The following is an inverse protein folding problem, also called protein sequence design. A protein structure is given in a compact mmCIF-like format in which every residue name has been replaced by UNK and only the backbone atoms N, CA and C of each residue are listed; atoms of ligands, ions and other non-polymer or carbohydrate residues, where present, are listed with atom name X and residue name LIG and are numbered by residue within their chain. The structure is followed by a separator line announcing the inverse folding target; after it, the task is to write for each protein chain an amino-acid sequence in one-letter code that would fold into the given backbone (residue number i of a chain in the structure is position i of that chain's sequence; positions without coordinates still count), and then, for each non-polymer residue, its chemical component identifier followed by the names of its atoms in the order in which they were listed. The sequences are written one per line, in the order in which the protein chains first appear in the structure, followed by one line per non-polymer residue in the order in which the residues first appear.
data_IF_136539579714
#
_entry.id   IF_136539579714
#
_cell.length_a   1.000
_cell.length_b   1.000
_cell.length_c   1.000
_cell.angle_alpha   90.00
_cell.angle_beta   90.00
_cell.angle_gamma   90.00
#
_symmetry.space_group_name_H-M   'P 1'
#
loop_
_entity.id
_entity.type
_entity.pdbx_description
1 polymer ?
#
# COMPACT_ATOMS: atom_id res chain seq x y z
N UNK A 1 -18.64 -2.00 15.74
CA UNK A 1 -19.32 -1.80 14.33
C UNK A 1 -18.58 -1.54 13.22
N UNK A 2 -18.74 -2.34 12.16
CA UNK A 2 -18.17 -2.64 11.38
C UNK A 2 -18.51 -0.83 10.26
N UNK A 3 -16.59 -0.53 9.98
CA UNK A 3 -16.75 0.71 9.02
C UNK A 3 -16.47 -0.05 7.78
N UNK A 4 -17.63 0.75 6.84
CA UNK A 4 -17.82 -0.02 5.19
C UNK A 4 -16.38 0.80 4.64
N UNK A 5 -16.26 2.08 5.27
CA UNK A 5 -15.25 2.96 4.68
C UNK A 5 -13.53 2.53 4.89
N UNK A 6 -13.51 1.79 5.72
CA UNK A 6 -12.15 1.15 5.67
C UNK A 6 -12.13 0.27 4.89
N UNK A 7 -12.95 -0.82 4.47
CA UNK A 7 -13.08 -2.38 3.49
C UNK A 7 -12.93 -1.19 2.14
N UNK A 8 -13.93 -0.35 2.05
CA UNK A 8 -13.32 0.63 0.30
C UNK A 8 -11.93 1.07 0.42
N UNK A 9 -11.23 1.50 1.18
CA UNK A 9 -10.19 2.15 0.88
C UNK A 9 -8.88 1.37 1.11
N UNK A 10 -9.12 0.25 1.79
CA UNK A 10 -8.52 -0.98 1.74
C UNK A 10 -8.07 -1.97 0.24
N UNK A 11 -9.93 -2.02 -0.73
CA UNK A 11 -9.91 -2.84 -1.32
C UNK A 11 -9.57 -1.86 -2.91
N UNK A 12 -9.54 -0.26 -2.39
CA UNK A 12 -9.73 0.31 -3.71
C UNK A 12 -7.70 0.50 -3.49
N UNK A 13 -7.24 0.29 -2.26
CA UNK A 13 -5.17 0.38 -2.27
C UNK A 13 -4.53 -0.74 -2.88
N UNK A 14 -5.38 -1.69 -2.73
CA UNK A 14 -5.18 -3.24 -3.36
C UNK A 14 -5.39 -3.28 -4.81
N UNK A 15 -6.19 -2.73 -5.36
CA UNK A 15 -6.86 -2.82 -6.83
C UNK A 15 -6.14 -1.79 -7.55
N UNK A 16 -5.53 -0.65 -6.95
CA UNK A 16 -4.47 0.43 -7.36
C UNK A 16 -3.18 -0.65 -7.80
N UNK A 17 -3.24 -0.84 -6.51
CA UNK A 17 -1.37 -1.54 -6.79
C UNK A 17 -1.22 -2.39 -7.89
N UNK A 18 -2.17 -3.26 -7.90
CA UNK A 18 -2.50 -4.72 -9.15
C UNK A 18 -2.27 -3.45 -10.73
N UNK A 19 -2.91 -2.73 -10.62
CA UNK A 19 -2.65 -1.89 -12.14
C UNK A 19 -1.80 -0.79 -11.81
N UNK A 20 -0.86 -0.62 -10.46
CA UNK A 20 0.80 -0.11 -10.69
C UNK A 20 1.37 -0.91 -10.92
N UNK A 21 1.11 -2.31 -11.19
CA UNK A 21 1.69 -3.15 -10.95
C UNK A 21 2.21 -3.65 -12.49
N UNK A 22 0.75 -3.20 -13.42
CA UNK A 22 0.78 -4.02 -14.78
C UNK A 22 1.38 -2.23 -15.59
N UNK A 23 0.80 -1.47 -14.94
CA UNK A 23 1.33 0.05 -15.75
C UNK A 23 3.31 -0.22 -15.60
N UNK A 24 3.94 -0.55 -14.46
CA UNK A 24 5.18 -0.27 -14.38
C UNK A 24 6.30 -1.48 -14.98
N UNK A 25 5.75 -2.54 -15.52
CA UNK A 25 5.94 -3.55 -16.16
C UNK A 25 5.84 -3.46 -17.57
N UNK A 26 5.65 -1.94 -18.13
CA UNK A 26 6.05 -1.53 -19.74
C UNK A 26 7.81 -0.67 -19.43
N UNK A 27 7.99 -0.43 -18.30
CA UNK A 27 9.09 0.38 -17.46
C UNK A 27 10.17 -0.86 -17.79
N UNK A 28 11.39 -0.50 -18.72
CA UNK A 28 12.73 -1.98 -19.08
C UNK A 28 13.46 -2.32 -17.85
N UNK A 29 13.31 -0.81 -16.98
CA UNK A 29 13.97 -1.10 -15.71
C UNK A 29 13.67 -1.98 -14.70
N UNK A 30 12.25 -2.44 -14.88
CA UNK A 30 11.85 -3.12 -13.67
C UNK A 30 12.08 -4.48 -13.85
N UNK A 31 13.25 -4.88 -15.07
CA UNK A 31 13.33 -6.11 -15.18
C UNK A 31 14.40 -6.08 -13.94
N UNK A 32 14.90 -5.19 -13.03
CA UNK A 32 15.83 -5.14 -12.14
C UNK A 32 15.13 -5.80 -10.82
N UNK A 33 13.59 -5.45 -10.95
CA UNK A 33 13.19 -5.81 -9.62
C UNK A 33 11.81 -7.26 -10.17
N UNK A 34 12.03 -7.68 -11.09
CA UNK A 34 11.84 -8.98 -11.72
C UNK A 34 10.67 -9.39 -12.40
N UNK A 35 10.55 -8.29 -12.89
CA UNK A 35 9.17 -8.13 -14.04
C UNK A 35 10.08 -8.45 -15.49
N UNK A 36 9.06 -9.59 -16.36
CA UNK A 36 8.46 -9.61 -17.90
C UNK A 36 8.53 -8.29 -17.87
N UNK A 37 8.68 -7.41 -18.88
CA UNK A 37 9.20 -6.10 -19.49
C UNK A 37 8.36 -6.14 -20.63
N UNK A 38 7.61 -5.24 -21.48
CA UNK A 38 7.13 -4.52 -22.68
C UNK A 38 8.14 -3.71 -23.09
N UNK A 39 8.94 -3.76 -24.42
CA UNK A 39 9.97 -2.76 -24.37
C UNK A 39 9.25 -1.78 -25.62
N UNK A 40 8.31 -2.17 -26.09
CA UNK A 40 7.63 -0.87 -26.99
C UNK A 40 7.05 -0.12 -26.21
N UNK A 41 7.52 1.24 -27.01
CA UNK A 41 6.88 2.70 -26.02
C UNK A 41 5.46 3.03 -27.08
N UNK A 42 4.61 3.84 -26.15
CA UNK A 42 3.31 4.30 -26.12
C UNK A 42 3.38 5.58 -25.45
N UNK A 43 2.72 6.62 -26.09
CA UNK A 43 2.33 8.01 -25.41
C UNK A 43 0.98 7.46 -24.03
N UNK A 44 0.47 7.07 -24.31
CA UNK A 44 -0.51 6.65 -23.65
C UNK A 44 -0.07 6.30 -22.09
N UNK A 45 0.86 4.77 -22.23
CA UNK A 45 1.58 3.78 -21.68
C UNK A 45 2.18 5.24 -20.53
N UNK A 46 2.79 6.06 -21.34
CA UNK A 46 3.91 6.78 -20.74
C UNK A 46 3.17 8.22 -19.97
N UNK A 47 2.37 8.55 -20.07
CA UNK A 47 0.71 9.28 -19.91
C UNK A 47 0.59 8.73 -18.06
N UNK A 48 0.27 7.69 -18.67
CA UNK A 48 -0.12 6.56 -17.24
C UNK A 48 0.95 6.47 -16.01
N UNK A 49 2.35 6.10 -16.87
CA UNK A 49 3.16 5.70 -15.27
C UNK A 49 3.98 7.22 -14.87
N UNK A 50 3.87 8.69 -15.40
CA UNK A 50 3.84 10.17 -15.09
C UNK A 50 2.15 10.46 -13.94
N UNK A 51 1.15 9.61 -14.36
CA UNK A 51 0.19 9.79 -13.35
C UNK A 51 0.27 8.75 -11.97
N UNK A 52 0.68 7.54 -11.88
CA UNK A 52 1.28 6.72 -11.33
C UNK A 52 2.14 7.10 -10.28
N UNK A 53 3.13 7.88 -10.80
CA UNK A 53 4.07 8.56 -9.52
C UNK A 53 2.79 9.32 -8.59
N UNK A 54 2.26 10.07 -8.62
CA UNK A 54 1.14 10.31 -7.61
C UNK A 54 0.45 9.15 -6.44
N UNK A 55 0.62 7.77 -7.33
CA UNK A 55 -0.13 6.79 -6.47
C UNK A 55 0.91 6.23 -5.85
N UNK A 56 2.67 6.80 -6.05
CA UNK A 56 3.67 5.96 -5.75
C UNK A 56 4.00 6.11 -4.37
N UNK A 57 3.77 7.61 -3.89
CA UNK A 57 4.00 7.98 -2.33
C UNK A 57 2.97 7.80 -1.23
N UNK A 58 2.10 7.08 -1.51
CA UNK A 58 1.02 7.12 -0.43
C UNK A 58 0.24 5.65 -0.74
N UNK A 59 0.06 4.84 -2.02
CA UNK A 59 -0.56 3.79 -1.62
C UNK A 59 0.06 2.62 -0.81
N UNK A 60 0.98 2.31 -0.40
CA UNK A 60 1.49 1.77 0.63
C UNK A 60 1.42 2.35 1.43
N UNK A 61 1.90 3.29 2.07
CA UNK A 61 1.44 4.09 3.81
C UNK A 61 -0.04 4.33 3.95
N UNK A 62 -0.95 4.18 2.84
CA UNK A 62 -2.34 4.26 2.99
C UNK A 62 -3.00 2.80 3.90
N UNK A 63 -2.18 1.78 3.19
CA UNK A 63 -2.16 0.54 3.94
C UNK A 63 -2.15 0.17 5.01
N UNK A 64 -0.51 0.80 5.43
CA UNK A 64 -0.20 1.02 6.90
C UNK A 64 -1.55 1.42 8.17
N UNK A 65 -2.04 2.82 7.51
CA UNK A 65 -2.61 3.38 7.97
C UNK A 65 -4.23 2.97 8.27
N UNK A 66 -5.03 2.42 7.42
CA UNK A 66 -5.74 1.30 7.71
C UNK A 66 -5.57 0.29 8.60
N UNK A 67 -4.19 -0.07 8.55
CA UNK A 67 -3.99 -1.53 9.35
C UNK A 67 -4.03 -0.53 10.87
N UNK A 68 -3.73 0.13 11.32
CA UNK A 68 -3.56 0.97 11.99
C UNK A 68 -5.16 0.80 12.90
N UNK A 69 -5.67 1.28 11.89
CA UNK A 69 -7.48 1.52 12.29
C UNK A 69 -7.93 0.12 12.64
N UNK A 70 -7.56 -1.19 11.82
CA UNK A 70 -7.94 -1.89 11.94
C UNK A 70 -7.45 -3.11 13.52
N UNK A 71 -6.33 -2.65 13.66
CA UNK A 71 -5.95 -2.74 15.14
C UNK A 71 -6.67 -2.06 16.32
N UNK A 72 -7.18 -0.52 16.33
CA UNK A 72 -7.44 0.17 17.15
C UNK A 72 -9.36 -0.32 17.09
N UNK A 73 -9.81 -1.29 16.31
CA UNK A 73 -10.96 -1.88 16.22
C UNK A 73 -10.92 -3.00 16.70
N UNK A 74 -9.93 -4.05 16.46
CA UNK A 74 -9.56 -5.35 17.00
C UNK A 74 -9.42 -4.95 18.67
N UNK A 75 -8.61 -4.50 19.16
CA UNK A 75 -8.16 -3.94 20.10
C UNK A 75 -9.35 -3.63 21.32
N UNK A 76 -10.59 -3.00 21.10
CA UNK A 76 -11.50 -3.17 22.15
C UNK A 76 -12.01 -4.65 22.34
N UNK A 77 -11.76 -5.30 22.08
CA UNK A 77 -12.86 -6.74 21.87
C UNK A 77 -11.58 -7.98 22.44
N UNK A 78 -10.67 -7.26 22.46
CA UNK A 78 -9.37 -8.57 22.74
C UNK A 78 -8.55 -7.85 23.67
N UNK A 79 -8.05 -9.27 24.13
CA UNK A 79 -6.77 -9.13 25.05
C UNK A 79 -5.29 -8.94 24.00
N UNK A 80 -4.17 -8.79 24.95
CA UNK A 80 -3.10 -9.00 24.18
C UNK A 80 -2.66 -10.29 23.47
N UNK A 81 -2.76 -11.26 24.03
CA UNK A 81 -2.25 -12.65 23.78
C UNK A 81 -3.30 -12.93 22.18
N UNK A 82 -4.55 -12.69 22.87
CA UNK A 82 -5.72 -12.71 21.63
C UNK A 82 -5.56 -12.01 20.39
N UNK A 83 -5.08 -10.62 20.39
CA UNK A 83 -4.11 -9.97 19.35
C UNK A 83 -3.12 -10.27 18.45
N UNK A 84 -2.25 -10.73 19.09
CA UNK A 84 -0.90 -11.11 18.86
C UNK A 84 -1.54 -12.73 18.31
N UNK A 85 -2.01 -13.58 18.74
CA UNK A 85 -2.86 -15.15 18.40
C UNK A 85 -3.39 -14.50 16.79
N UNK A 86 -4.16 -13.88 16.89
CA UNK A 86 -4.84 -12.93 15.55
C UNK A 86 -4.01 -12.52 14.81
N UNK A 87 -2.62 -12.41 15.02
CA UNK A 87 -1.93 -11.05 13.83
C UNK A 87 -1.67 -12.40 13.76
N UNK A 88 -1.02 -13.41 13.86
CA UNK A 88 -0.05 -14.53 13.77
C UNK A 88 -1.46 -15.18 12.50
N UNK A 89 -2.16 -15.89 12.96
CA UNK A 89 -3.25 -16.73 12.31
C UNK A 89 -3.48 -15.67 10.47
N UNK A 90 -3.50 -14.14 10.70
CA UNK A 90 -4.27 -13.39 9.45
C UNK A 90 -3.11 -12.91 8.98
N UNK A 91 -1.73 -13.00 9.33
CA UNK A 91 -0.64 -12.13 8.79
C UNK A 91 -0.24 -13.28 8.21
N UNK A 92 0.91 -13.64 9.70
CA UNK A 92 1.97 -14.52 9.29
C UNK A 92 1.85 -15.73 8.68
N UNK A 93 0.99 -16.35 8.92
CA UNK A 93 0.56 -17.93 8.13
C UNK A 93 0.35 -17.82 6.92
N UNK A 94 -0.46 -16.74 6.64
CA UNK A 94 -0.84 -16.47 4.98
C UNK A 94 0.52 -16.15 4.67
N UNK A 95 1.13 -15.17 4.82
CA UNK A 95 2.57 -14.44 4.19
C UNK A 95 3.47 -15.71 4.42
N UNK A 96 3.74 -16.36 5.13
CA UNK A 96 4.39 -17.62 5.07
C UNK A 96 4.23 -18.55 4.23
N UNK A 97 3.05 -19.12 4.09
CA UNK A 97 2.49 -20.23 3.05
C UNK A 97 2.83 -19.63 1.57
N UNK A 98 2.88 -18.25 1.16
CA UNK A 98 2.98 -17.51 0.25
C UNK A 98 4.38 -17.33 -0.18
N UNK A 99 5.32 -17.31 0.75
CA UNK A 99 6.89 -17.21 0.49
C UNK A 99 6.85 -18.57 0.15
N UNK A 100 6.58 -19.59 0.67
CA UNK A 100 6.99 -20.70 0.31
C UNK A 100 6.57 -21.17 -1.27
N UNK A 101 5.22 -21.17 -1.11
CA UNK A 101 4.39 -21.34 -2.34
C UNK A 101 3.95 -20.92 -3.57
N UNK A 102 3.39 -19.59 -3.19
CA UNK A 102 3.39 -18.47 -4.23
C UNK A 102 4.54 -17.88 -4.83
N UNK A 103 4.92 -17.34 -4.33
CA UNK A 103 6.40 -16.41 -4.56
C UNK A 103 7.07 -16.98 -5.16
N UNK A 104 7.23 -18.34 -5.35
CA UNK A 104 8.85 -19.14 -5.94
C UNK A 104 7.80 -19.50 -7.25
N UNK A 105 6.61 -19.42 -7.63
CA UNK A 105 5.85 -19.42 -9.26
C UNK A 105 6.31 -18.34 -10.01
N UNK A 106 5.62 -17.11 -9.29
CA UNK A 106 6.06 -16.17 -10.03
C UNK A 106 7.59 -15.64 -10.20
N UNK A 107 8.86 -16.25 -9.86
CA UNK A 107 10.42 -15.67 -10.08
C UNK A 107 10.54 -16.76 -10.69
N UNK A 108 9.70 -18.07 -10.83
CA UNK A 108 9.93 -19.26 -11.80
C UNK A 108 10.03 -18.95 -12.93
N UNK A 109 8.58 -18.32 -13.86
CA UNK A 109 8.34 -17.59 -14.62
C UNK A 109 9.35 -16.65 -15.07
N UNK A 110 9.73 -16.27 -14.17
CA UNK A 110 10.57 -14.82 -14.73
C UNK A 110 11.97 -15.30 -15.17
N UNK A 111 12.39 -16.32 -14.21
CA UNK A 111 13.88 -17.04 -14.80
C UNK A 111 14.09 -17.56 -15.98
N UNK A 112 12.85 -18.68 -16.12
CA UNK A 112 12.64 -19.07 -17.23
C UNK A 112 12.45 -18.21 -18.69
N UNK A 113 11.42 -17.66 -18.30
CA UNK A 113 11.55 -16.43 -19.65
C UNK A 113 12.71 -15.43 -19.80
N UNK A 114 13.60 -15.41 -19.42
CA UNK A 114 14.81 -14.88 -19.55
C UNK A 114 16.12 -15.73 -19.29
N UNK A 115 15.75 -17.52 -19.53
CA UNK A 115 16.60 -18.63 -19.84
C UNK A 115 17.57 -18.52 -19.02
N UNK A 116 17.42 -18.05 -17.19
CA UNK A 116 18.41 -18.01 -16.04
C UNK A 116 17.90 -19.04 -15.32
N UNK A 117 19.02 -20.14 -14.63
CA UNK A 117 18.76 -20.93 -13.92
C UNK A 117 17.55 -20.62 -12.62
N UNK A 118 16.92 -21.23 -12.39
CA UNK A 118 16.03 -21.21 -11.27
C UNK A 118 16.78 -21.23 -9.75
N UNK A 119 16.55 -20.37 -9.36
CA UNK A 119 17.33 -19.20 -8.09
C UNK A 119 16.02 -18.93 -6.87
N UNK A 120 16.17 -19.79 -5.78
CA UNK A 120 15.07 -18.55 -5.39
C UNK A 120 15.33 -19.36 -3.26
N UNK A 121 15.15 -18.09 -2.75
CA UNK A 121 14.87 -18.25 -1.55
C UNK A 121 13.66 -17.90 -0.71
N UNK A 122 13.50 -18.11 0.45
CA UNK A 122 11.88 -18.00 0.42
C UNK A 122 11.98 -16.83 0.82
N UNK A 123 10.70 -15.86 0.61
CA UNK A 123 10.99 -14.47 0.96
C UNK A 123 9.38 -14.04 0.88
N UNK A 124 9.18 -12.69 1.43
CA UNK A 124 7.70 -12.02 1.59
C UNK A 124 7.54 -11.22 -0.14
N UNK A 125 8.53 -11.09 -1.23
CA UNK A 125 8.63 -10.57 -2.46
C UNK A 125 7.31 -9.26 -1.94
N UNK A 126 6.50 -9.01 -3.28
CA UNK A 126 5.67 -8.37 -3.22
C UNK A 126 4.70 -7.97 -1.94
N UNK A 127 4.31 -9.23 -1.08
CA UNK A 127 3.90 -9.48 0.04
C UNK A 127 4.62 -8.79 1.46
N UNK A 128 5.50 -8.00 0.85
CA UNK A 128 6.22 -7.67 1.80
C UNK A 128 5.94 -6.66 3.52
N UNK A 129 4.30 -5.70 2.39
CA UNK A 129 3.59 -5.12 3.67
C UNK A 129 3.31 -5.73 4.60
N UNK A 130 2.82 -6.98 4.43
CA UNK A 130 2.43 -7.55 5.65
C UNK A 130 3.33 -7.70 6.40
N UNK A 131 4.28 -8.40 6.27
CA UNK A 131 5.46 -8.61 7.47
C UNK A 131 5.51 -6.99 8.30
N UNK A 132 5.74 -6.12 7.72
CA UNK A 132 5.49 -4.31 8.22
C UNK A 132 4.24 -4.15 9.32
N UNK A 133 3.25 -4.61 8.51
CA UNK A 133 2.24 -4.39 9.52
C UNK A 133 1.76 -5.05 10.50
N UNK A 134 3.00 -6.69 10.63
CA UNK A 134 2.47 -7.14 11.86
C UNK A 134 3.78 -7.05 12.59
N UNK A 135 4.80 -6.13 12.54
CA UNK A 135 5.50 -5.61 13.42
C UNK A 135 5.30 -4.41 13.59
N UNK A 136 4.76 -3.77 13.26
CA UNK A 136 4.13 -2.68 13.85
C UNK A 136 2.74 -2.46 14.47
N UNK A 137 2.22 -3.58 14.73
CA UNK A 137 1.12 -4.29 15.71
C UNK A 137 1.70 -4.68 16.69
N UNK A 138 3.06 -5.31 16.66
CA UNK A 138 3.75 -5.41 18.07
C UNK A 138 4.00 -4.52 18.86
N UNK A 139 4.73 -3.79 18.26
CA UNK A 139 5.24 -1.73 18.45
C UNK A 139 4.07 -0.77 19.17
N UNK A 140 3.31 -0.98 18.51
CA UNK A 140 1.95 -0.49 19.08
C UNK A 140 1.23 -1.41 20.75
N UNK A 141 1.62 -2.33 20.68
CA UNK A 141 0.52 -3.23 22.07
C UNK A 141 1.26 -2.07 23.26
N UNK A 142 2.37 -1.78 23.36
CA UNK A 142 2.73 -0.97 24.84
C UNK A 142 1.52 0.81 24.82
N UNK A 143 1.07 1.31 24.08
CA UNK A 143 -0.09 1.95 23.50
C UNK A 143 -1.45 1.35 23.71
N UNK A 144 -1.75 0.91 23.23
CA UNK A 144 -2.65 -0.01 23.76
C UNK A 144 -3.34 -0.47 24.88
N UNK A 145 -2.32 -0.98 25.51
CA UNK A 145 -2.25 -0.93 27.13
C UNK A 145 -2.42 0.10 27.64
N UNK A 146 -1.52 1.31 27.69
CA UNK A 146 -1.93 2.79 28.12
C UNK A 146 -3.12 2.99 27.71
N UNK A 147 -3.49 2.96 26.51
CA UNK A 147 -5.04 3.29 26.40
C UNK A 147 -5.93 2.88 27.41
N UNK A 148 -5.52 1.86 27.63
CA UNK A 148 -6.81 1.25 28.82
C UNK A 148 -6.77 1.37 30.50
N UNK A 149 -5.56 2.06 30.78
CA UNK A 149 -5.29 3.09 31.98
C UNK A 149 -5.31 4.24 31.68
N UNK A 150 -4.64 5.11 30.84
CA UNK A 150 -4.74 6.74 30.46
C UNK A 150 -5.37 7.20 29.64
N UNK A 151 -6.29 7.67 29.89
CA UNK A 151 -7.59 8.21 29.08
C UNK A 151 -7.12 9.44 29.26
N UNK A 152 -6.09 10.75 29.28
CA UNK A 152 -6.09 11.87 29.32
C UNK A 152 -4.95 12.17 27.83
N UNK A 153 -3.64 10.63 27.72
CA UNK A 153 -3.44 11.47 26.47
C UNK A 153 -4.03 10.99 25.51
N UNK A 154 -5.26 10.38 25.02
CA UNK A 154 -5.95 10.13 24.08
C UNK A 154 -7.15 11.25 23.61
N UNK A 155 -7.35 11.63 25.46
CA UNK A 155 -8.49 13.56 25.35
C UNK A 155 -7.15 14.55 24.57
N UNK A 156 -6.08 14.33 24.90
CA UNK A 156 -4.87 15.35 24.12
C UNK A 156 -5.32 14.81 22.72
N UNK A 157 -5.17 14.23 22.37
CA UNK A 157 -5.06 13.38 20.68
C UNK A 157 -6.92 14.11 20.26
N UNK A 158 -7.94 13.50 20.77
CA UNK A 158 -9.62 13.79 20.39
C UNK A 158 -9.22 15.43 20.45
N UNK A 159 -8.39 16.37 21.31
CA UNK A 159 -8.44 17.99 21.11
C UNK A 159 -8.30 18.48 19.86
N UNK A 160 -6.77 17.69 19.72
CA UNK A 160 -6.36 18.51 18.07
C UNK A 160 -6.96 17.73 17.15
N UNK A 161 -7.62 16.97 17.45
CA UNK A 161 -8.39 16.48 16.14
C UNK A 161 -9.55 17.13 15.79
N UNK A 162 -9.93 17.57 16.72
CA UNK A 162 -11.38 18.49 16.50
C UNK A 162 -11.42 19.35 15.40
N UNK A 163 -10.00 20.28 15.45
CA UNK A 163 -9.83 21.28 14.25
C UNK A 163 -8.82 19.94 12.97
N UNK A 164 -9.91 20.53 12.23
CA UNK A 164 -9.52 19.55 11.09
C UNK A 164 -8.21 20.16 10.42
N UNK A 165 -7.52 21.27 10.51
CA UNK A 165 -6.14 21.82 10.37
C UNK A 165 -5.23 21.22 11.47
N UNK A 166 -5.30 21.07 12.48
CA UNK A 166 -4.53 20.69 13.51
C UNK A 166 -4.19 18.92 13.44
N UNK A 167 -5.22 18.44 12.47
CA UNK A 167 -5.16 16.63 12.81
C UNK A 167 -3.95 16.71 11.47
N UNK A 168 -4.37 17.54 10.27
CA UNK A 168 -3.73 17.84 9.43
C UNK A 168 -1.74 17.79 9.39
N UNK A 169 -2.14 18.59 10.53
CA UNK A 169 -0.23 19.25 11.42
C UNK A 169 -0.09 17.72 11.40
N UNK A 170 -0.84 17.10 12.39
CA UNK A 170 -0.57 16.33 13.08
C UNK A 170 -0.45 14.79 12.70
N UNK A 171 -0.85 14.84 11.34
CA UNK A 171 -0.35 13.88 10.84
C UNK A 171 1.18 14.42 9.76
N UNK A 172 0.97 15.84 9.24
CA UNK A 172 1.78 16.09 8.30
C UNK A 172 3.61 15.76 8.76
N UNK A 173 3.36 16.28 10.34
CA UNK A 173 4.71 16.93 10.81
C UNK A 173 5.90 15.62 11.12
N UNK A 174 5.27 14.74 11.64
CA UNK A 174 5.78 13.09 11.70
C UNK A 174 6.42 12.95 10.57
N UNK A 175 5.21 12.65 9.51
CA UNK A 175 6.12 12.47 7.81
C UNK A 175 6.89 12.86 7.21
N UNK A 176 6.83 14.72 7.49
CA UNK A 176 7.78 15.48 7.13
C UNK A 176 9.18 15.39 7.87
N UNK A 177 8.67 15.41 8.94
CA UNK A 177 10.30 15.01 9.81
C UNK A 177 11.17 13.97 9.41
N UNK A 178 10.30 12.79 9.32
CA UNK A 178 10.75 11.32 8.69
C UNK A 178 11.77 11.58 7.29
N UNK A 179 10.81 12.72 6.84
CA UNK A 179 11.54 12.60 5.12
C UNK A 179 12.77 13.56 5.55
N UNK A 180 12.62 14.69 6.06
CA UNK A 180 13.94 15.80 6.32
C UNK A 180 14.95 14.74 7.07
N UNK A 181 14.96 13.95 7.77
CA UNK A 181 15.63 13.87 8.48
C UNK A 181 16.71 12.49 7.96
N UNK A 182 15.72 11.41 7.22
CA UNK A 182 16.34 10.28 6.29
C UNK A 182 16.89 10.90 5.45
N UNK A 183 15.97 11.99 4.82
CA UNK A 183 16.48 12.53 3.54
C UNK A 183 16.42 11.10 2.13
N UNK A 184 15.84 10.31 2.13
CA UNK A 184 16.00 9.06 1.18
C UNK A 184 15.54 9.59 -0.68
N UNK A 185 17.06 8.91 -1.24
CA UNK A 185 16.74 9.04 -3.04
C UNK A 185 15.55 9.08 -3.68
N UNK A 186 15.07 7.96 -3.02
CA UNK A 186 13.77 7.47 -3.57
C UNK A 186 12.88 7.55 -2.51
N UNK A 187 11.95 8.88 -1.95
CA UNK A 187 10.90 8.87 -1.31
C UNK A 187 9.98 7.66 -1.48
N UNK A 188 9.61 6.86 -2.41
CA UNK A 188 8.72 6.04 -2.74
C UNK A 188 8.86 4.67 -2.60
N UNK A 189 10.32 4.44 -2.11
CA UNK A 189 10.80 2.99 -1.65
C UNK A 189 10.75 2.82 -0.20
N UNK A 190 9.39 2.03 0.12
CA UNK A 190 8.90 2.31 1.08
C UNK A 190 9.39 0.80 2.19
N UNK A 191 10.19 -0.17 0.99
CA UNK A 191 10.15 -1.63 1.06
C UNK A 191 11.37 -1.78 1.66
N UNK A 192 10.96 -2.35 3.18
CA UNK A 192 11.69 -2.33 4.68
C UNK A 192 11.42 -4.89 4.39
N UNK A 193 12.65 -4.92 5.15
CA UNK A 193 12.79 -6.29 5.46
C UNK A 193 12.61 -7.65 4.48
N UNK A 194 13.26 -7.72 3.31
CA UNK A 194 13.64 -9.14 2.29
C UNK A 194 13.43 -10.52 2.88
N UNK A 195 13.69 -10.71 4.26
CA UNK A 195 13.30 -12.22 4.71
C UNK A 195 12.66 -12.54 5.05
N UNK A 196 11.98 -14.20 4.98
CA UNK A 196 10.90 -14.39 6.07
C UNK A 196 10.29 -13.93 7.14
N UNK A 197 9.16 -13.86 7.23
CA UNK A 197 8.68 -13.16 9.26
C UNK A 197 9.77 -13.56 9.72
N UNK A 198 10.23 -12.57 10.75
CA UNK A 198 10.91 -13.27 12.05
C UNK A 198 12.38 -13.46 11.33
N UNK A 199 12.50 -13.55 10.36
CA UNK A 199 14.40 -13.48 9.82
C UNK A 199 14.27 -12.10 8.72
N UNK A 200 15.13 -11.21 9.39
CA UNK A 200 15.32 -10.19 9.24
C UNK A 200 16.72 -10.07 8.02
N UNK A 201 16.20 -10.82 6.69
CA UNK A 201 17.50 -10.77 5.86
C UNK A 201 16.81 -9.52 4.77
N UNK A 202 18.11 -9.22 4.27
CA UNK A 202 17.94 -8.02 3.33
C UNK A 202 18.39 -6.77 3.75
N UNK A 203 18.33 -5.57 3.32
CA UNK A 203 18.42 -4.09 3.35
C UNK A 203 17.72 -3.66 4.14
N UNK A 204 18.18 -2.81 5.98
CA UNK A 204 17.09 -2.37 6.30
C UNK A 204 16.84 -0.62 5.90
N UNK A 205 15.71 -0.43 5.19
CA UNK A 205 14.84 0.69 4.82
C UNK A 205 14.69 1.53 5.87
N UNK A 206 15.50 2.45 6.61
CA UNK A 206 15.44 3.03 7.89
C UNK A 206 13.83 3.93 7.74
N UNK A 207 13.73 4.80 6.42
CA UNK A 207 13.09 5.70 5.80
C UNK A 207 11.51 5.26 5.83
N UNK A 208 11.75 3.67 4.89
CA UNK A 208 10.51 2.84 4.80
C UNK A 208 9.53 2.44 5.57
N UNK A 209 10.66 1.75 6.83
CA UNK A 209 9.73 1.46 7.93
C UNK A 209 9.83 2.38 9.29
N UNK A 210 9.95 3.64 9.29
CA UNK A 210 9.64 4.90 10.16
C UNK A 210 8.57 5.43 9.52
N UNK A 211 8.49 5.72 8.05
CA UNK A 211 6.97 6.04 7.43
C UNK A 211 6.05 5.14 7.50
N UNK A 212 5.94 3.80 7.41
CA UNK A 212 4.80 2.96 7.91
C UNK A 212 4.54 2.26 9.52
N UNK A 213 5.34 3.26 10.30
CA UNK A 213 5.18 2.71 11.45
C UNK A 213 4.54 4.12 12.26
N UNK A 214 4.49 5.27 11.42
CA UNK A 214 4.06 6.30 11.77
C UNK A 214 2.58 6.81 11.77
N UNK A 215 2.46 6.14 9.78
CA UNK A 215 1.08 6.21 9.05
C UNK A 215 0.29 4.60 10.01
N UNK A 216 0.67 3.80 10.63
CA UNK A 216 0.15 2.47 11.34
C UNK A 216 -0.29 3.40 12.71
N UNK A 217 0.71 4.06 13.70
CA UNK A 217 0.10 4.79 14.83
C UNK A 217 -0.49 6.13 14.53
N UNK A 218 -0.61 6.66 13.59
CA UNK A 218 -1.52 8.32 13.20
C UNK A 218 -2.57 7.13 12.72
N UNK A 219 -2.77 6.25 11.99
CA UNK A 219 -3.97 4.98 11.69
C UNK A 219 -4.72 4.85 12.87
N UNK A 220 -4.29 4.03 13.74
CA UNK A 220 -4.61 3.35 15.04
C UNK A 220 -4.84 5.08 16.22
N UNK A 221 -4.35 5.91 16.53
CA UNK A 221 -5.38 7.02 17.08
C UNK A 221 -5.96 7.81 16.52
N UNK A 222 -6.03 8.37 15.22
CA UNK A 222 -7.41 8.20 14.35
C UNK A 222 -8.80 7.78 14.51
N UNK A 223 -8.49 6.03 14.47
CA UNK A 223 -9.68 5.38 14.91
C UNK A 223 -10.01 5.19 15.93
N UNK A 224 -9.10 5.68 17.31
CA UNK A 224 -9.17 5.73 18.18
C UNK A 224 -10.03 6.61 18.77
N UNK A 225 -10.03 7.93 18.05
CA UNK A 225 -10.89 8.83 18.51
C UNK A 225 -12.54 8.79 17.54
N UNK A 226 -12.84 8.10 17.38
CA UNK A 226 -14.28 7.94 16.78
C UNK A 226 -14.37 8.46 15.96
N UNK A 227 -15.84 9.35 15.79
CA UNK A 227 -16.66 10.09 15.02
C UNK A 227 -16.13 11.53 15.17
N UNK A 228 -15.30 12.33 16.15
CA UNK A 228 -14.23 13.50 15.83
C UNK A 228 -12.94 13.30 14.47
N UNK A 229 -12.47 12.25 14.44
CA UNK A 229 -11.55 12.06 13.57
C UNK A 229 -12.24 11.69 12.04
N UNK A 230 -13.73 11.01 11.96
CA UNK A 230 -14.53 11.22 11.29
C UNK A 230 -15.22 12.21 10.24
N UNK A 231 -15.74 13.02 11.38
CA UNK A 231 -16.05 14.39 11.08
C UNK A 231 -14.68 15.21 10.58
N UNK A 232 -13.66 15.07 11.08
CA UNK A 232 -12.65 16.27 10.79
C UNK A 232 -12.23 15.50 9.29
N UNK A 233 -11.95 14.35 8.99
CA UNK A 233 -11.45 13.61 7.44
C UNK A 233 -12.60 14.21 6.69
N UNK A 234 -13.95 14.13 6.60
CA UNK A 234 -14.96 14.49 6.01
C UNK A 234 -14.76 16.10 5.22
N UNK A 235 -14.72 16.81 6.55
CA UNK A 235 -14.57 18.37 6.43
C UNK A 235 -13.48 19.21 5.99
N UNK A 236 -12.39 18.21 5.40
CA UNK A 236 -10.73 18.86 4.88
C UNK A 236 -10.69 18.25 3.65
N UNK A 237 -11.35 16.96 3.37
CA UNK A 237 -10.91 16.21 2.20
C UNK A 237 -10.82 16.84 0.49
N UNK A 238 -11.66 17.80 0.42
CA UNK A 238 -11.62 19.28 -1.22
C UNK A 238 -9.94 19.88 -0.77
N UNK A 239 -10.28 20.35 0.96
CA UNK A 239 -8.87 21.10 1.00
C UNK A 239 -7.65 20.21 0.61
N UNK A 240 -7.73 19.11 1.27
CA UNK A 240 -6.43 18.23 1.04
C UNK A 240 -6.44 17.68 -0.10
N UNK A 241 -7.56 17.78 -0.58
CA UNK A 241 -7.29 16.77 -2.67
C UNK A 241 -6.50 18.01 -3.48
N UNK A 242 -6.95 19.48 -3.30
CA UNK A 242 -6.68 20.43 -3.87
C UNK A 242 -5.36 20.55 -3.64
N UNK A 243 -4.70 20.54 -2.12
CA UNK A 243 -3.25 20.77 -1.78
C UNK A 243 -2.51 19.08 -2.63
N UNK A 244 -3.02 17.89 -2.71
CA UNK A 244 -2.43 17.06 -2.89
C UNK A 244 -2.00 17.12 -4.67
N UNK A 245 -2.98 17.88 -5.58
CA UNK A 245 -3.26 18.36 -7.11
C UNK A 245 -1.85 19.03 -6.78
N UNK A 246 -2.38 19.89 -6.59
CA UNK A 246 -1.15 21.31 -6.50
C UNK A 246 0.14 20.90 -6.47
N UNK A 247 0.71 20.65 -5.24
CA UNK A 247 1.79 19.49 -5.16
C UNK A 247 2.17 18.53 -6.46
N UNK A 248 1.65 17.94 -6.46
CA UNK A 248 1.41 16.66 -7.46
C UNK A 248 1.80 17.41 -8.92
N UNK A 249 0.97 18.86 -9.38
CA UNK A 249 1.36 19.40 -10.59
C UNK A 249 2.46 20.27 -10.60
N UNK A 250 2.87 20.62 -9.33
CA UNK A 250 4.17 21.08 -9.12
C UNK A 250 5.18 20.67 -8.80
N UNK A 251 5.67 19.06 -8.66
CA UNK A 251 6.61 17.72 -9.00
C UNK A 251 6.40 17.77 -10.46
N UNK A 252 5.39 17.68 -10.91
CA UNK A 252 5.37 17.02 -12.22
C UNK A 252 5.96 17.93 -13.31
N UNK A 253 5.88 19.73 -13.06
CA UNK A 253 6.53 20.73 -13.38
C UNK A 253 7.71 20.49 -13.63
N UNK A 254 8.63 19.93 -12.56
CA UNK A 254 10.08 19.93 -11.72
C UNK A 254 10.51 18.91 -12.95
N UNK A 255 9.40 17.63 -12.98
CA UNK A 255 10.02 16.51 -13.75
C UNK A 255 9.85 16.72 -14.86
N UNK A 256 9.20 17.50 -15.60
CA UNK A 256 9.46 17.73 -17.58
C UNK A 256 9.95 18.89 -17.78
N UNK A 257 10.26 19.77 -17.20
CA UNK A 257 11.19 20.89 -17.38
C UNK A 257 12.56 20.86 -16.44
N UNK A 258 13.41 19.93 -16.40
CA UNK A 258 14.49 19.39 -15.74
C UNK A 258 15.36 21.16 -16.07
N UNK A 259 14.90 21.86 -16.88
CA UNK A 259 16.12 23.04 -17.34
C UNK A 259 15.95 24.58 -16.40
N UNK A 260 16.31 23.90 -15.32
CA UNK A 260 17.86 24.15 -14.42
C UNK A 260 18.70 23.14 -15.07
N UNK A 261 19.29 23.09 -16.19
CA UNK A 261 20.34 22.16 -16.95
C UNK A 261 21.50 23.01 -16.50
N UNK A 262 21.95 23.73 -15.50
CA UNK A 262 23.30 24.39 -15.11
C UNK A 262 22.85 25.43 -13.93
N UNK A 263 21.71 25.54 -13.87
CA UNK A 263 21.64 26.54 -12.56
C UNK A 263 20.24 25.86 -11.04
N UNK A 264 20.30 27.01 -10.02
CA UNK A 264 19.63 27.52 -9.30
C UNK A 264 17.98 27.15 -9.13
N UNK A 265 17.69 25.89 -9.46
CA UNK A 265 16.22 25.58 -9.82
C UNK A 265 15.08 24.61 -9.04
N UNK A 266 16.02 23.57 -9.10
CA UNK A 266 15.32 22.45 -8.51
C UNK A 266 15.61 22.64 -7.05
N UNK A 267 14.62 22.26 -6.49
CA UNK A 267 14.81 21.98 -4.78
C UNK A 267 15.51 20.74 -3.88
N UNK A 268 16.63 21.69 -3.64
CA UNK A 268 17.32 20.70 -2.34
C UNK A 268 16.74 19.26 -2.38
N UNK A 269 17.39 18.20 -2.46
CA UNK A 269 16.51 16.77 -2.10
C UNK A 269 16.22 16.82 -0.66
N UNK A 270 16.19 17.20 -0.01
CA UNK A 270 15.45 17.35 1.68
C UNK A 270 14.48 18.21 1.58
N UNK A 271 14.08 19.23 0.79
CA UNK A 271 13.01 20.23 0.52
C UNK A 271 12.30 19.28 -0.18
N UNK A 272 12.47 18.65 -1.32
CA UNK A 272 11.27 18.30 -2.33
C UNK A 272 11.07 16.93 -1.07
N UNK A 273 11.99 15.97 -0.44
CA UNK A 273 11.18 14.95 0.35
C UNK A 273 9.99 15.49 1.07
N UNK A 274 10.25 16.44 1.93
CA UNK A 274 9.21 17.10 2.92
C UNK A 274 8.23 17.64 1.80
N UNK A 275 8.54 18.18 1.10
CA UNK A 275 6.89 18.42 -0.08
C UNK A 275 6.15 17.41 -0.47
N UNK A 276 7.02 15.97 -1.16
CA UNK A 276 6.09 15.10 -1.23
C UNK A 276 5.46 13.78 0.00
N UNK A 277 6.29 14.52 1.03
CA UNK A 277 5.80 13.36 2.44
C UNK A 277 4.83 14.55 2.77
N UNK A 278 4.48 15.66 2.48
CA UNK A 278 3.15 16.48 2.62
C UNK A 278 2.19 16.48 1.66
N UNK A 279 2.43 16.10 0.80
CA UNK A 279 1.63 15.29 -0.63
C UNK A 279 1.25 14.14 -0.41
N UNK A 280 1.64 13.21 0.22
CA UNK A 280 1.26 12.19 0.51
C UNK A 280 0.66 12.08 1.68
N UNK A 281 0.57 12.84 2.94
CA UNK A 281 -0.38 13.39 3.81
C UNK A 281 -1.66 13.56 2.99
N UNK A 282 -1.62 14.37 1.92
CA UNK A 282 -3.06 15.02 1.54
C UNK A 282 -3.64 13.95 0.38
N UNK A 283 -2.88 13.18 -0.35
CA UNK A 283 -3.50 11.98 -0.88
C UNK A 283 -4.44 11.22 0.41
N UNK A 284 -3.36 10.45 1.34
CA UNK A 284 -4.26 9.82 2.50
C UNK A 284 -5.51 10.23 2.98
N UNK A 285 -5.02 11.78 3.50
CA UNK A 285 -6.80 12.13 4.18
C UNK A 285 -7.89 12.44 2.99
N UNK A 286 -7.16 13.05 2.22
CA UNK A 286 -8.79 13.33 0.61
C UNK A 286 -9.33 12.21 0.38
N UNK A 287 -8.68 10.62 -0.32
CA UNK A 287 -9.10 9.50 0.11
C UNK A 287 -9.45 8.62 0.79
N UNK A 288 -9.27 9.03 2.26
CA UNK A 288 -10.17 8.35 3.55
C UNK A 288 -11.15 9.31 3.59
N UNK A 289 -11.18 10.90 3.48
CA UNK A 289 -12.61 11.64 3.44
C UNK A 289 -13.63 11.54 2.60
N UNK A 290 -13.00 11.19 1.38
CA UNK A 290 -14.16 10.70 -0.22
C UNK A 290 -14.66 9.64 0.22
N UNK A 291 -13.72 8.64 0.83
CA UNK A 291 -14.37 6.95 1.04
C UNK A 291 -15.44 7.26 2.21
N UNK A 292 -14.67 7.72 3.35
CA UNK A 292 -15.71 8.40 4.22
C UNK A 292 -17.02 8.69 4.36
N UNK A 293 -16.86 9.63 3.25
CA UNK A 293 -18.40 10.42 2.15
C UNK A 293 -19.24 9.82 1.62
N UNK A 294 -18.36 9.12 0.62
CA UNK A 294 -19.32 8.64 -0.33
C UNK A 294 -19.33 6.78 -0.35
N UNK A 295 -17.97 6.08 0.41
CA UNK A 295 -17.98 4.66 0.13
C UNK A 295 -18.10 4.08 1.59
N UNK A 296 -18.98 4.81 2.51
CA UNK A 296 -19.12 4.31 3.86
C UNK A 296 -20.75 3.49 3.70
N UNK A 297 -21.75 3.26 2.68
CA UNK A 297 -22.65 1.90 2.77
C UNK A 297 -21.94 0.67 2.48
N UNK A 298 -22.56 -0.43 3.09
CA UNK A 298 -23.11 -1.81 2.77
C UNK A 298 -23.37 -1.43 0.94
N UNK A 299 -22.87 -2.34 0.04
CA UNK A 299 -23.37 -2.69 -1.37
C UNK A 299 -22.83 -4.22 -1.74
N UNK A 300 -23.31 -4.90 -2.39
CA UNK A 300 -23.13 -6.16 -2.65
C UNK A 300 -21.68 -6.35 -3.08
N UNK A 301 -21.45 -5.49 -4.05
CA UNK A 301 -19.65 -5.17 -4.80
C UNK A 301 -18.97 -5.51 -3.77
N UNK A 302 -19.33 -4.37 -2.70
CA UNK A 302 -17.71 -4.01 -1.52
C UNK A 302 -17.90 -5.45 -0.81
N UNK A 303 -19.17 -5.62 -0.70
CA UNK A 303 -19.33 -6.85 0.47
C UNK A 303 -18.62 -8.25 -0.01
N UNK A 304 -18.65 -8.37 -1.24
CA UNK A 304 -17.55 -9.14 -2.08
C UNK A 304 -16.41 -8.84 -2.16
N UNK A 305 -15.79 -8.06 -2.44
CA UNK A 305 -14.56 -7.19 -3.08
C UNK A 305 -13.93 -7.36 -1.07
N UNK A 306 -14.19 -7.06 -0.04
CA UNK A 306 -13.54 -6.98 0.85
C UNK A 306 -12.73 -8.53 1.06
N UNK A 307 -13.44 -9.68 0.84
CA UNK A 307 -12.82 -10.73 1.14
C UNK A 307 -12.09 -10.99 -0.38
N UNK A 308 -12.67 -11.13 -1.08
CA UNK A 308 -12.08 -11.28 -2.56
C UNK A 308 -10.32 -10.45 -2.92
N UNK A 309 -9.85 -9.02 -2.54
CA UNK A 309 -9.16 -8.49 -2.68
C UNK A 309 -7.95 -8.72 -2.32
N UNK A 310 -7.70 -9.62 -1.37
CA UNK A 310 -6.75 -10.35 -0.41
C UNK A 310 -5.85 -11.43 -1.19
N UNK A 311 -7.06 -12.10 -1.51
CA UNK A 311 -6.36 -13.54 -2.50
C UNK A 311 -5.94 -13.18 -4.06
N UNK A 312 -7.13 -11.87 -4.34
CA UNK A 312 -6.77 -11.34 -5.82
C UNK A 312 -5.45 -10.64 -5.66
N UNK A 313 -5.03 -10.10 -4.52
CA UNK A 313 -3.63 -9.80 -4.76
C UNK A 313 -2.48 -10.70 -4.09
N UNK A 314 -3.07 -12.09 -3.90
CA UNK A 314 -1.77 -13.25 -3.75
C UNK A 314 -1.68 -13.27 -4.49
N UNK A 315 -2.51 -13.50 -5.70
CA UNK A 315 -2.03 -14.16 -6.87
C UNK A 315 -2.20 -13.32 -8.73
N UNK A 316 -1.65 -12.03 -8.12
CA UNK A 316 -1.80 -11.61 -9.59
C UNK A 316 -0.43 -11.28 -9.81
N UNK A 317 0.84 -11.48 -8.78
CA UNK A 317 1.81 -11.21 -9.40
C UNK A 317 2.29 -12.90 -10.33
N UNK A 318 2.28 -13.88 -10.39
CA UNK A 318 1.99 -14.76 -10.84
C UNK A 318 1.57 -15.16 -12.16
N UNK A 319 0.51 -14.30 -11.92
CA UNK A 319 -0.75 -14.48 -12.80
C UNK A 319 0.03 -12.99 -14.11
N UNK A 320 -0.08 -12.40 -13.60
CA UNK A 320 0.62 -10.96 -14.24
C UNK A 320 1.77 -11.69 -14.94
N UNK A 321 2.91 -12.48 -14.34
CA UNK A 321 3.61 -12.82 -15.19
C UNK A 321 3.78 -13.81 -16.16
N UNK A 322 2.86 -14.91 -15.84
CA UNK A 322 2.05 -15.85 -17.14
C UNK A 322 1.70 -15.35 -18.06
N UNK A 323 0.88 -14.26 -17.67
CA UNK A 323 0.36 -13.79 -18.53
C UNK A 323 1.04 -12.80 -19.77
N UNK A 324 2.33 -12.21 -19.45
CA UNK A 324 3.13 -10.96 -19.58
C UNK A 324 4.46 -12.29 -20.64
N UNK A 325 4.19 -13.51 -20.65
CA UNK A 325 5.10 -14.08 -21.14
C UNK A 325 4.70 -14.46 -22.78
N UNK A 326 3.19 -14.32 -22.76
CA UNK A 326 2.57 -14.71 -24.23
C UNK A 326 1.57 -13.24 -24.39
N UNK A 327 1.82 -12.00 -24.29
CA UNK A 327 0.92 -10.83 -24.47
C UNK A 327 2.14 -10.02 -24.99
N UNK A 328 3.17 -9.96 -24.22
CA UNK A 328 4.13 -9.09 -24.47
C UNK A 328 4.93 -9.62 -25.82
N UNK A 329 4.92 -11.06 -26.44
CA UNK A 329 5.30 -10.89 -27.41
C UNK A 329 4.38 -11.05 -28.49
N UNK A 330 3.25 -10.70 -28.32
CA UNK A 330 2.19 -10.14 -29.54
C UNK A 330 2.28 -9.08 -30.54
N UNK A 331 2.34 -9.41 -31.66
CA UNK A 331 2.69 -8.13 -32.53
C UNK A 331 1.50 -6.98 -32.61
N UNK A 332 1.01 -6.67 -31.50
CA UNK A 332 -0.50 -5.75 -31.14
C UNK A 332 0.36 -4.66 -30.62
N UNK A 333 -0.58 -3.22 -30.82
CA UNK A 333 -0.41 -2.40 -29.76
C UNK A 333 0.11 -2.14 -28.37
N UNK A 334 0.68 -1.40 -27.76
CA UNK A 334 1.20 -1.70 -26.49
C UNK A 334 -0.29 -1.53 -25.39
N UNK A 335 -0.56 -0.31 -25.78
CA UNK A 335 -2.04 0.12 -25.50
C UNK A 335 -3.50 -1.03 -25.00
N UNK A 336 -3.23 -1.88 -26.30
CA UNK A 336 -3.98 -3.11 -26.44
C UNK A 336 -3.66 -4.47 -25.20
N UNK A 337 -2.16 -4.24 -25.42
CA UNK A 337 -1.27 -4.90 -24.37
C UNK A 337 -1.68 -4.76 -23.22
N UNK A 338 -1.95 -3.77 -22.66
CA UNK A 338 -2.30 -3.16 -21.76
C UNK A 338 -3.40 -3.46 -20.90
N UNK A 339 -4.15 -3.29 -21.70
CA UNK A 339 -5.90 -3.54 -21.87
C UNK A 339 -5.89 -5.28 -21.03
N UNK A 340 -5.21 -5.51 -22.29
CA UNK A 340 -5.38 -7.25 -21.92
C UNK A 340 -4.56 -7.87 -20.70
N UNK A 341 -3.68 -6.81 -20.34
CA UNK A 341 -2.64 -7.62 -18.92
C UNK A 341 -3.95 -7.03 -18.17
N UNK A 342 -4.46 -5.88 -18.20
CA UNK A 342 -5.47 -5.54 -16.36
C UNK A 342 -6.76 -6.47 -16.40
N UNK A 343 -7.41 -6.79 -18.16
CA UNK A 343 -8.59 -7.59 -17.42
C UNK A 343 -8.49 -9.14 -17.41
N UNK A 344 -6.99 -9.78 -18.11
CA UNK A 344 -6.80 -11.08 -18.32
C UNK A 344 -6.17 -11.01 -16.64
N UNK A 345 -5.55 -10.32 -15.64
CA UNK A 345 -4.82 -10.81 -14.73
C UNK A 345 -6.01 -10.23 -13.52
N UNK A 346 -6.89 -9.25 -13.96
CA UNK A 346 -8.14 -9.52 -12.89
C UNK A 346 -9.01 -10.27 -12.97
N UNK A 347 -9.68 -11.04 -14.47
CA UNK A 347 -10.33 -11.90 -14.70
C UNK A 347 -9.70 -13.16 -14.20
N UNK A 348 -8.65 -13.70 -14.31
CA UNK A 348 -7.71 -15.16 -14.13
C UNK A 348 -7.76 -15.23 -12.15
N UNK A 349 -7.45 -14.22 -11.53
CA UNK A 349 -7.19 -13.63 -9.90
C UNK A 349 -9.09 -14.35 -9.56
N UNK A 350 -9.80 -13.59 -9.94
CA UNK A 350 -11.28 -13.66 -9.31
C UNK A 350 -11.55 -15.15 -9.69
N UNK A 351 -11.24 -15.93 -10.72
CA UNK A 351 -11.47 -17.69 -11.01
C UNK A 351 -10.54 -17.86 -9.67
N UNK A 352 -9.59 -17.82 -9.72
CA UNK A 352 -8.35 -18.47 -8.78
C UNK A 352 -8.91 -18.28 -7.26
N UNK A 353 -9.59 -16.82 -7.41
CA UNK A 353 -10.29 -16.42 -5.85
C UNK A 353 -11.87 -17.75 -5.69
N UNK A 354 -12.49 -17.61 -6.50
CA UNK A 354 -13.61 -18.28 -6.49
C UNK A 354 -13.28 -20.05 -6.66
N UNK A 355 -11.96 -20.74 -6.99
CA UNK A 355 -11.58 -22.11 -6.52
C UNK A 355 -11.45 -21.67 -5.09
N UNK A 356 -10.66 -21.91 -4.88
CA UNK A 356 -9.87 -21.37 -3.43
C UNK A 356 -11.15 -21.29 -2.29
N UNK A 357 -11.77 -20.11 -2.85
CA UNK A 357 -13.30 -20.17 -1.60
C UNK A 357 -13.98 -21.11 -1.21
N UNK A 358 -13.83 -22.74 -2.33
CA UNK A 358 -14.52 -23.76 -2.13
C UNK A 358 -13.33 -24.67 -1.25
N UNK A 359 -12.76 -24.38 -1.44
CA UNK A 359 -11.48 -25.61 -0.85
C UNK A 359 -11.26 -25.01 1.12
N UNK A 360 -11.99 -25.68 1.38
CA UNK A 360 -12.13 -25.71 2.78
C UNK A 360 -10.54 -25.35 4.08
N UNK A 361 -9.45 -26.15 3.02
CA UNK A 361 -8.11 -26.06 4.02
C UNK A 361 -7.44 -24.93 3.45
N UNK A 362 -7.67 -24.26 2.48
CA UNK A 362 -7.07 -23.46 1.87
C UNK A 362 -7.36 -21.93 2.11
N UNK A 363 -9.06 -21.53 2.65
CA UNK A 363 -9.01 -20.53 2.86
C UNK A 363 -8.45 -19.86 4.41
N UNK A 364 -7.72 -20.45 5.15
CA UNK A 364 -7.13 -19.76 6.22
C UNK A 364 -5.87 -19.10 5.80
N UNK A 365 -4.98 -20.12 4.58
CA UNK A 365 -3.71 -19.08 4.06
C UNK A 365 -3.76 -18.58 3.03
N UNK A 366 -5.33 -18.29 2.51
CA UNK A 366 -5.15 -17.24 1.60
C UNK A 366 -5.91 -15.84 2.62
N UNK A 367 -5.84 -15.60 3.98
CA UNK A 367 -6.42 -15.01 4.91
C UNK A 367 -8.11 -14.53 4.92
N UNK A 368 -8.89 -15.83 4.45
CA UNK A 368 -10.31 -15.62 4.44
C UNK A 368 -10.46 -16.44 5.96
N UNK A 369 -11.66 -16.04 6.62
CA UNK A 369 -12.31 -16.87 7.17
C UNK A 369 -12.28 -18.38 7.04
N UNK A 370 -11.91 -18.92 7.93
CA UNK A 370 -12.26 -20.83 8.40
C UNK A 370 -13.95 -21.06 7.85
#
# INVERSE_FOLDING_TARGET
MRRYEIDSIRSIALLLLIFYHIIISFIPETKAIFFIVNNQKDIVIDLLLVLSSALNIWRIPILFFIGGMALSFSSKRRNTDELIKERFKRIILPLTFCSFFITPIYFFIYQNHYNSAFSYWPAPAYLWFLNSIFYYSLLILPIISIKKTNIKIFSVVDSLIKNKFLMLILFSVPMTLIAGIFNPKDYSNFVNFAGIPFLPFGEFNIHGFFVGLICFLIGFLFASSGDIFWNAVRNIKFITLSLAIILFLQRLIFYLFPVWEGGLGAYPLFVNNILIAFEAVCWMLSFTGLASSFLNKKNRILTYMTVAIFPIYIFHMPVQQFLAVYIYSLPIAPFIKLILMFFLTTLICILLYEVIKRLKGFRVVFGLKP
#
